data_IF_029065213984
#
_entry.id   IF_029065213984
#
_cell.length_a   1.000
_cell.length_b   1.000
_cell.length_c   1.000
_cell.angle_alpha   90.00
_cell.angle_beta   90.00
_cell.angle_gamma   90.00
#
_symmetry.space_group_name_H-M   'P 1'
#
loop_
_entity.id
_entity.type
_entity.pdbx_description
1 polymer ?
#
# COMPACT_ATOMS: atom_id res chain seq x y z
N UNK A 1 98.62 22.61 -14.52
CA UNK A 1 98.33 20.99 -14.84
C UNK A 1 97.92 19.69 -14.17
N UNK A 2 96.64 18.83 -14.95
CA UNK A 2 95.52 18.23 -14.17
C UNK A 2 94.35 18.90 -13.67
N UNK A 3 92.95 18.54 -14.54
CA UNK A 3 92.46 17.44 -15.46
C UNK A 3 91.15 17.37 -15.31
N UNK A 4 90.14 18.61 -16.59
CA UNK A 4 89.28 18.30 -16.42
C UNK A 4 88.17 17.35 -16.00
N UNK A 5 86.41 17.50 -15.80
CA UNK A 5 85.42 16.65 -16.40
C UNK A 5 84.38 17.26 -15.35
N UNK A 6 83.28 18.16 -14.83
CA UNK A 6 82.11 18.32 -16.23
C UNK A 6 80.76 17.65 -15.54
N UNK A 7 80.11 18.64 -15.38
CA UNK A 7 78.33 18.35 -15.66
C UNK A 7 77.79 17.77 -14.23
N UNK A 8 76.70 18.41 -13.05
CA UNK A 8 75.37 19.31 -13.67
C UNK A 8 74.59 18.60 -13.29
N UNK A 9 73.71 19.31 -12.19
CA UNK A 9 72.32 18.88 -11.78
C UNK A 9 71.52 17.90 -11.87
N UNK A 10 70.66 17.60 -10.75
CA UNK A 10 69.33 18.57 -10.66
C UNK A 10 68.47 18.04 -9.34
N UNK A 11 67.58 18.94 -9.12
CA UNK A 11 66.29 19.24 -7.63
C UNK A 11 65.43 17.90 -7.75
N UNK A 12 65.48 17.30 -6.74
CA UNK A 12 63.96 16.11 -6.31
C UNK A 12 63.05 16.77 -5.95
N UNK A 13 62.24 17.63 -6.52
CA UNK A 13 60.57 17.76 -5.56
C UNK A 13 59.79 16.36 -5.84
N UNK A 14 59.18 16.01 -4.38
CA UNK A 14 58.54 14.71 -4.31
C UNK A 14 57.38 15.88 -4.21
N UNK A 15 56.26 15.47 -5.21
CA UNK A 15 54.85 15.57 -5.23
C UNK A 15 53.92 14.37 -4.71
N UNK A 16 53.36 14.23 -3.73
CA UNK A 16 52.86 12.99 -3.23
C UNK A 16 51.30 12.93 -3.91
N UNK A 17 50.79 12.42 -4.70
CA UNK A 17 49.55 12.14 -5.66
C UNK A 17 48.99 10.96 -4.61
N UNK A 18 47.88 11.71 -4.17
CA UNK A 18 47.04 11.14 -3.51
C UNK A 18 46.19 10.30 -4.36
N UNK A 19 46.27 8.91 -4.19
CA UNK A 19 44.96 8.23 -5.43
C UNK A 19 43.87 8.27 -4.75
N UNK A 20 43.02 9.48 -5.41
CA UNK A 20 41.32 9.15 -4.86
C UNK A 20 40.66 8.06 -5.79
N UNK A 21 40.48 6.87 -5.10
CA UNK A 21 39.94 5.90 -5.79
C UNK A 21 38.23 6.66 -5.90
N UNK A 22 38.31 7.80 -6.83
CA UNK A 22 36.83 7.65 -7.19
C UNK A 22 36.21 6.73 -7.66
N UNK A 23 35.52 5.71 -7.22
CA UNK A 23 33.96 5.17 -7.09
C UNK A 23 33.58 5.95 -8.19
N UNK A 24 33.51 5.95 -9.55
CA UNK A 24 32.59 6.08 -10.68
C UNK A 24 31.02 5.30 -10.04
N UNK A 25 30.56 5.91 -9.34
CA UNK A 25 29.09 5.15 -9.28
C UNK A 25 29.15 5.08 -11.14
N UNK A 26 29.02 3.92 -11.29
CA UNK A 26 28.64 3.57 -12.83
C UNK A 26 27.19 4.60 -12.87
N UNK A 27 26.33 5.11 -13.70
CA UNK A 27 24.95 5.23 -14.09
C UNK A 27 24.23 4.68 -14.22
N UNK A 28 23.41 4.40 -12.78
CA UNK A 28 22.58 3.13 -12.81
C UNK A 28 22.20 2.83 -14.48
N UNK A 29 22.08 1.63 -15.26
CA UNK A 29 21.75 1.31 -16.28
C UNK A 29 20.98 1.21 -16.63
N UNK A 30 20.30 2.12 -17.41
CA UNK A 30 18.51 2.83 -18.17
C UNK A 30 18.12 1.54 -18.76
N UNK A 31 18.92 0.64 -18.73
CA UNK A 31 18.04 -0.80 -19.21
C UNK A 31 17.52 -1.76 -18.35
N UNK A 32 15.92 -1.60 -18.46
CA UNK A 32 14.80 -2.05 -17.45
C UNK A 32 15.13 -3.49 -17.97
N UNK A 33 14.39 -3.97 -16.60
CA UNK A 33 14.59 -5.51 -16.28
C UNK A 33 13.11 -5.75 -16.43
N UNK A 34 12.77 -7.32 -16.00
CA UNK A 34 11.66 -7.78 -15.79
C UNK A 34 11.69 -8.89 -14.41
N UNK A 35 10.14 -9.06 -14.39
CA UNK A 35 9.63 -9.87 -13.30
C UNK A 35 8.58 -11.05 -13.50
N UNK A 36 8.92 -12.29 -13.52
CA UNK A 36 7.59 -13.18 -13.91
C UNK A 36 7.37 -14.26 -12.87
N UNK A 37 6.19 -14.61 -12.91
CA UNK A 37 5.63 -15.15 -11.72
C UNK A 37 4.14 -15.76 -11.82
N UNK A 38 3.50 -16.01 -10.78
CA UNK A 38 2.43 -16.55 -10.23
C UNK A 38 1.66 -15.89 -9.34
N UNK A 39 0.29 -15.70 -9.29
CA UNK A 39 -0.25 -15.19 -8.40
C UNK A 39 -1.02 -16.22 -8.16
N UNK A 40 -1.45 -16.21 -6.58
CA UNK A 40 -2.53 -17.19 -5.89
C UNK A 40 -2.93 -17.31 -4.65
N UNK A 41 -4.36 -17.66 -4.46
CA UNK A 41 -4.68 -17.53 -3.23
C UNK A 41 -3.97 -18.08 -2.15
N UNK A 42 -4.46 -17.95 -0.49
CA UNK A 42 -3.99 -18.97 0.66
C UNK A 42 -3.70 -20.06 0.64
N UNK A 43 -4.53 -20.79 -0.16
CA UNK A 43 -4.67 -22.41 -0.49
C UNK A 43 -3.46 -22.82 -1.90
N UNK A 44 -2.82 -21.62 -2.26
CA UNK A 44 -1.99 -22.16 -3.09
C UNK A 44 -2.56 -22.01 -4.82
N UNK A 45 -3.96 -21.86 -4.76
CA UNK A 45 -5.12 -21.84 -5.97
C UNK A 45 -4.80 -20.61 -6.74
N UNK A 46 -4.30 -20.49 -8.39
CA UNK A 46 -4.35 -19.86 -9.03
C UNK A 46 -5.04 -18.38 -8.99
N UNK A 47 -5.27 -17.38 -9.00
CA UNK A 47 -6.10 -16.21 -9.35
C UNK A 47 -5.89 -15.92 -10.76
N UNK A 48 -6.56 -16.04 -11.89
CA UNK A 48 -6.47 -15.54 -13.48
C UNK A 48 -7.01 -14.16 -13.18
N UNK A 49 -6.10 -13.53 -13.98
CA UNK A 49 -6.62 -11.94 -14.14
C UNK A 49 -6.74 -11.35 -12.99
N UNK A 50 -5.75 -11.20 -12.26
CA UNK A 50 -5.42 -10.45 -11.21
C UNK A 50 -4.68 -9.81 -12.01
N UNK A 51 -4.70 -8.24 -11.51
CA UNK A 51 -3.85 -7.39 -11.67
C UNK A 51 -2.52 -7.39 -10.68
N UNK A 52 -1.57 -7.46 -10.86
CA UNK A 52 0.06 -7.43 -10.78
C UNK A 52 0.63 -5.94 -10.81
N UNK A 53 1.39 -5.57 -9.69
CA UNK A 53 1.58 -4.17 -10.21
C UNK A 53 3.34 -4.34 -8.82
N UNK A 54 3.95 -3.45 -9.58
CA UNK A 54 5.18 -3.30 -9.21
C UNK A 54 5.51 -1.87 -8.52
N UNK A 55 5.93 -1.77 -7.47
CA UNK A 55 6.69 -0.14 -6.74
C UNK A 55 8.00 0.15 -7.05
N UNK A 56 8.82 0.45 -7.51
CA UNK A 56 10.33 0.87 -7.24
C UNK A 56 10.08 1.18 -5.92
N UNK A 57 11.67 0.96 -4.86
CA UNK A 57 11.78 1.26 -3.70
C UNK A 57 12.35 2.80 -4.16
N UNK A 58 12.35 3.33 -5.03
CA UNK A 58 13.33 4.62 -4.97
C UNK A 58 12.31 5.53 -5.42
N UNK A 59 11.02 4.86 -6.51
CA UNK A 59 10.01 5.87 -7.04
C UNK A 59 8.71 5.32 -6.85
N UNK A 60 8.09 5.17 -5.31
CA UNK A 60 7.05 4.60 -4.59
C UNK A 60 5.68 5.07 -5.96
N UNK A 61 5.97 6.08 -5.83
CA UNK A 61 4.53 6.72 -7.13
C UNK A 61 4.76 6.70 -8.16
N UNK A 62 5.65 5.71 -8.84
CA UNK A 62 5.92 4.89 -10.16
C UNK A 62 4.99 3.52 -10.14
N UNK A 63 3.58 3.55 -10.73
CA UNK A 63 3.46 1.86 -10.80
C UNK A 63 3.48 1.44 -12.06
N UNK A 64 4.08 0.08 -12.17
CA UNK A 64 3.96 -0.72 -13.36
C UNK A 64 3.30 -1.66 -13.25
N UNK A 65 2.48 -1.74 -13.95
CA UNK A 65 1.46 -3.05 -13.89
C UNK A 65 1.12 -4.29 -15.15
N UNK A 66 0.77 -5.15 -14.80
CA UNK A 66 0.55 -6.42 -15.76
C UNK A 66 -0.76 -7.35 -15.50
N UNK A 67 -0.88 -8.15 -16.25
CA UNK A 67 -2.44 -8.86 -16.06
C UNK A 67 -1.54 -9.83 -15.90
N UNK A 68 -2.09 -10.75 -14.72
CA UNK A 68 -2.09 -12.43 -14.72
C UNK A 68 -3.09 -13.23 -15.70
N UNK A 69 -2.41 -14.11 -16.45
CA UNK A 69 -3.31 -14.95 -17.60
C UNK A 69 -4.59 -15.64 -16.88
N UNK A 70 -4.82 -16.91 -17.46
CA UNK A 70 -5.79 -17.90 -17.00
C UNK A 70 -5.69 -18.50 -16.37
N UNK A 71 -3.67 -19.17 -15.91
CA UNK A 71 -3.35 -19.94 -15.17
C UNK A 71 -2.57 -19.10 -13.53
N UNK A 72 -3.29 -17.57 -13.94
CA UNK A 72 -2.58 -16.99 -12.68
C UNK A 72 -1.30 -16.00 -12.97
N UNK A 73 -0.53 -16.77 -14.62
CA UNK A 73 1.18 -16.30 -14.43
C UNK A 73 0.92 -14.56 -15.06
N UNK A 74 2.09 -14.30 -14.56
CA UNK A 74 2.55 -12.87 -14.92
C UNK A 74 3.50 -12.35 -15.88
N UNK A 75 3.51 -11.39 -16.22
CA UNK A 75 5.15 -10.83 -16.64
C UNK A 75 4.99 -9.49 -16.80
N UNK A 76 5.54 -8.73 -15.48
CA UNK A 76 5.95 -7.81 -15.95
C UNK A 76 7.19 -7.23 -16.15
N UNK A 77 7.20 -5.71 -16.96
CA UNK A 77 8.25 -5.24 -18.14
C UNK A 77 8.77 -4.25 -17.86
N UNK A 78 9.70 -3.91 -18.22
CA UNK A 78 10.18 -2.26 -17.85
C UNK A 78 10.61 -1.56 -16.63
N UNK A 79 10.95 -2.90 -15.23
CA UNK A 79 11.51 -2.20 -13.67
C UNK A 79 12.76 -1.68 -14.35
N UNK A 80 12.37 -0.65 -13.51
CA UNK A 80 14.01 -0.31 -13.46
C UNK A 80 14.80 -0.85 -12.63
N UNK A 81 16.31 -1.13 -12.69
CA UNK A 81 17.11 -1.48 -11.38
C UNK A 81 17.18 -1.01 -10.51
N UNK A 82 17.16 -2.34 -9.10
CA UNK A 82 16.98 -2.08 -7.85
C UNK A 82 16.26 -2.72 -7.20
N UNK A 83 15.91 -2.58 -6.00
CA UNK A 83 14.78 -2.96 -5.00
C UNK A 83 13.04 -2.97 -5.79
N UNK A 84 12.15 -3.40 -5.87
CA UNK A 84 11.26 -3.15 -6.40
C UNK A 84 10.11 -4.19 -5.78
N UNK A 85 8.90 -3.57 -4.83
CA UNK A 85 7.95 -4.38 -4.38
C UNK A 85 6.72 -4.72 -5.02
N UNK A 86 6.42 -6.31 -5.32
CA UNK A 86 5.74 -6.74 -6.49
C UNK A 86 4.28 -6.87 -5.36
N UNK A 87 3.30 -6.78 -5.57
CA UNK A 87 2.27 -7.42 -5.21
C UNK A 87 1.11 -7.62 -6.39
N UNK A 88 -0.11 -7.90 -5.88
CA UNK A 88 -1.53 -8.34 -6.98
C UNK A 88 -2.95 -8.05 -6.24
N UNK A 89 -4.09 -7.73 -7.16
CA UNK A 89 -5.01 -7.71 -6.42
C UNK A 89 -5.86 -8.15 -7.43
N UNK A 90 -7.40 -8.24 -6.93
CA UNK A 90 -8.62 -8.62 -7.82
C UNK A 90 -9.80 -8.19 -7.54
N UNK A 91 -10.33 -7.16 -7.08
CA UNK A 91 -11.22 -6.76 -6.57
C UNK A 91 -12.65 -7.37 -6.41
N UNK A 92 -12.81 -8.12 -8.32
CA UNK A 92 -13.87 -8.42 -8.47
C UNK A 92 -13.85 -9.95 -7.73
N UNK A 93 -12.87 -10.61 -7.24
CA UNK A 93 -12.96 -11.48 -6.32
C UNK A 93 -12.50 -11.38 -4.87
N UNK A 94 -12.36 -10.25 -4.56
CA UNK A 94 -12.58 -9.98 -3.34
C UNK A 94 -11.39 -9.89 -2.72
N UNK A 95 -10.23 -9.73 -3.51
CA UNK A 95 -8.82 -9.50 -3.11
C UNK A 95 -8.76 -7.41 -3.40
N UNK A 96 -8.41 -6.86 -2.29
CA UNK A 96 -8.30 -5.59 -2.25
C UNK A 96 -6.91 -5.46 -3.00
N UNK A 97 -6.86 -3.74 -3.70
CA UNK A 97 -5.51 -3.43 -3.26
C UNK A 97 -5.04 -2.43 -2.68
N UNK A 98 -4.19 -3.58 -1.92
CA UNK A 98 -3.30 -3.39 -0.50
C UNK A 98 -1.98 -2.07 -0.61
N UNK A 99 -2.46 -1.07 -1.03
CA UNK A 99 -1.27 -0.12 -1.24
C UNK A 99 -1.67 1.15 -0.36
N UNK A 100 -2.73 0.76 0.69
CA UNK A 100 -3.60 1.69 1.82
C UNK A 100 -3.10 0.34 2.83
N UNK A 101 -2.12 0.75 3.57
CA UNK A 101 -1.66 0.08 4.97
C UNK A 101 -2.86 -0.51 5.78
N UNK A 102 -4.42 -0.28 5.35
CA UNK A 102 -5.74 -0.52 5.86
C UNK A 102 -6.00 -2.02 5.70
N UNK A 103 -5.56 -2.08 4.36
CA UNK A 103 -5.99 -4.14 4.09
C UNK A 103 -4.61 -4.97 4.76
N UNK A 104 -3.58 -4.62 5.02
CA UNK A 104 -2.83 -5.49 5.47
C UNK A 104 -3.11 -5.92 6.57
N UNK A 105 -2.58 -7.51 6.44
CA UNK A 105 -2.90 -8.13 7.61
C UNK A 105 -1.74 -8.73 8.41
N UNK A 106 -2.11 -9.23 9.40
CA UNK A 106 -0.88 -9.82 10.04
C UNK A 106 0.08 -10.67 9.48
N UNK A 107 -0.60 -11.72 8.94
CA UNK A 107 0.45 -12.91 7.94
C UNK A 107 0.19 -13.04 6.44
N UNK A 108 -0.05 -11.43 6.00
CA UNK A 108 0.21 -11.32 4.37
C UNK A 108 1.78 -11.42 3.85
N UNK A 109 1.80 -12.79 2.97
CA UNK A 109 3.19 -12.71 2.00
C UNK A 109 3.40 -11.52 1.26
N UNK A 110 2.80 -10.56 1.11
CA UNK A 110 2.89 -9.69 0.01
C UNK A 110 2.44 -7.96 0.63
N UNK A 111 3.22 -7.30 0.62
CA UNK A 111 4.33 -7.30 -1.38
C UNK A 111 5.49 -7.97 -0.80
N UNK A 112 5.88 -8.69 -2.29
CA UNK A 112 6.92 -9.22 -2.23
C UNK A 112 7.98 -8.68 -2.54
N UNK A 113 9.68 -8.15 -2.23
CA UNK A 113 10.56 -7.57 -2.41
C UNK A 113 11.71 -8.20 -3.68
N UNK A 114 11.75 -7.78 -4.77
CA UNK A 114 12.53 -8.69 -5.42
C UNK A 114 13.67 -7.59 -6.33
N UNK A 115 15.00 -7.50 -6.81
CA UNK A 115 16.03 -7.39 -7.22
C UNK A 115 16.10 -7.34 -8.59
N UNK A 116 15.88 -6.49 -9.19
CA UNK A 116 16.06 -6.40 -10.56
C UNK A 116 17.36 -5.90 -11.01
N UNK A 117 18.44 -6.69 -11.70
CA UNK A 117 19.45 -6.41 -12.70
C UNK A 117 19.56 -5.68 -13.99
N UNK A 118 20.30 -4.85 -14.25
CA UNK A 118 19.63 -4.33 -15.71
C UNK A 118 19.77 -5.51 -17.02
N UNK A 119 18.61 -5.33 -17.69
CA UNK A 119 18.84 -6.36 -18.41
C UNK A 119 17.77 -7.48 -18.29
N UNK A 120 17.53 -7.73 -16.61
CA UNK A 120 17.62 -8.95 -15.78
C UNK A 120 15.80 -9.24 -15.89
N UNK A 121 15.99 -10.73 -15.79
CA UNK A 121 14.61 -11.49 -15.60
C UNK A 121 14.73 -12.15 -14.25
N UNK A 122 13.75 -11.52 -13.14
CA UNK A 122 13.34 -12.14 -11.79
C UNK A 122 12.16 -13.20 -12.62
N UNK A 123 12.68 -14.56 -12.16
CA UNK A 123 11.43 -15.74 -12.48
C UNK A 123 11.24 -16.54 -11.25
N UNK A 124 9.97 -16.95 -10.90
CA UNK A 124 9.51 -17.65 -10.07
C UNK A 124 8.69 -17.14 -8.73
N UNK A 125 8.27 -15.46 -9.09
CA UNK A 125 7.67 -15.01 -8.18
C UNK A 125 6.71 -15.51 -7.73
N UNK A 126 6.16 -15.76 -6.29
CA UNK A 126 5.10 -15.80 -6.23
C UNK A 126 4.55 -15.37 -5.56
N UNK A 127 2.84 -14.50 -5.76
CA UNK A 127 2.17 -13.70 -5.44
C UNK A 127 1.32 -14.30 -4.39
N UNK A 128 1.30 -14.89 -3.11
CA UNK A 128 -0.08 -15.00 -2.16
C UNK A 128 -0.26 -14.17 -1.64
N UNK A 129 -1.63 -13.96 -2.73
CA UNK A 129 -2.76 -12.52 -1.91
C UNK A 129 -4.09 -13.20 -0.91
N UNK A 130 -4.14 -12.22 0.17
CA UNK A 130 -5.50 -12.43 0.82
C UNK A 130 -5.04 -12.20 2.31
N UNK A 131 -5.57 -12.53 3.20
CA UNK A 131 -6.91 -12.71 2.69
C UNK A 131 -8.29 -12.34 1.93
N UNK A 132 -9.69 -12.39 1.61
CA UNK A 132 -10.48 -11.50 1.16
C UNK A 132 -10.56 -10.79 1.72
N UNK A 133 -11.61 -9.19 1.42
CA UNK A 133 -11.73 -8.60 2.05
C UNK A 133 -13.37 -8.76 2.90
N UNK A 134 -13.55 -8.94 3.40
CA UNK A 134 -15.17 -8.49 4.48
C UNK A 134 -15.59 -7.48 3.74
N UNK A 135 -17.14 -6.92 3.60
CA UNK A 135 -17.51 -6.45 3.41
C UNK A 135 -18.78 -5.48 4.34
N UNK A 136 -18.88 -4.01 4.50
CA UNK A 136 -20.06 -3.43 5.49
C UNK A 136 -20.70 -3.05 4.26
N UNK A 137 -22.28 -3.08 4.00
CA UNK A 137 -23.20 -2.09 3.79
C UNK A 137 -23.68 -1.59 4.33
N UNK A 138 -23.81 0.08 4.33
CA UNK A 138 -23.90 1.00 4.83
C UNK A 138 -25.55 1.38 4.48
N UNK A 139 -26.13 1.90 5.44
CA UNK A 139 -27.88 2.45 5.75
C UNK A 139 -27.84 3.68 6.63
N UNK A 140 -27.57 4.61 5.81
CA UNK A 140 -26.73 6.09 6.49
C UNK A 140 -28.53 6.96 6.54
N UNK A 141 -29.19 7.15 7.46
CA UNK A 141 -30.25 7.97 7.48
C UNK A 141 -30.27 9.14 8.17
N UNK A 142 -30.77 10.34 7.75
CA UNK A 142 -30.96 11.56 8.88
C UNK A 142 -32.19 11.30 10.24
N UNK A 143 -32.19 12.16 10.97
CA UNK A 143 -33.62 11.92 11.74
C UNK A 143 -35.21 11.59 11.13
N UNK A 144 -35.00 12.36 9.30
CA UNK A 144 -36.60 12.25 8.83
C UNK A 144 -36.39 10.97 8.32
N UNK A 145 -35.52 9.96 8.10
CA UNK A 145 -35.34 9.38 7.14
C UNK A 145 -34.18 9.19 6.21
N UNK A 146 -34.56 10.58 5.64
CA UNK A 146 -33.45 10.97 4.29
C UNK A 146 -32.22 10.42 4.32
N UNK A 147 -31.59 9.66 3.19
CA UNK A 147 -30.29 9.30 3.11
C UNK A 147 -29.51 10.33 3.20
N UNK A 148 -28.41 10.06 3.62
CA UNK A 148 -27.00 11.23 4.13
C UNK A 148 -25.88 10.77 3.46
N UNK A 149 -24.67 10.94 3.39
CA UNK A 149 -23.31 10.84 2.89
C UNK A 149 -22.56 11.88 4.23
N UNK A 150 -21.44 11.00 4.29
CA UNK A 150 -20.25 11.46 5.04
C UNK A 150 -19.33 10.86 5.02
N UNK A 151 -18.35 10.58 6.48
CA UNK A 151 -17.07 10.25 6.65
C UNK A 151 -16.92 8.61 7.20
N UNK A 152 -16.20 7.91 6.63
CA UNK A 152 -15.87 6.84 7.84
C UNK A 152 -14.35 7.22 8.09
N UNK A 153 -14.37 6.71 9.28
CA UNK A 153 -12.80 6.85 10.05
C UNK A 153 -12.82 5.60 10.55
N UNK A 154 -11.62 4.68 10.08
CA UNK A 154 -11.70 3.31 10.60
C UNK A 154 -10.56 3.30 11.78
N UNK A 155 -10.40 3.32 12.99
CA UNK A 155 -9.05 2.92 13.60
C UNK A 155 -8.69 1.19 14.11
N UNK A 156 -7.48 1.42 13.92
CA UNK A 156 -6.82 0.16 13.31
C UNK A 156 -5.43 -0.21 15.11
N UNK A 157 -6.07 -0.52 15.78
CA UNK A 157 -4.85 -0.66 17.16
C UNK A 157 -3.20 -1.48 16.32
N UNK A 158 -3.42 -2.26 15.85
CA UNK A 158 -2.22 -3.20 15.48
C UNK A 158 -1.48 -2.42 14.24
N UNK A 159 -2.12 -1.52 13.56
CA UNK A 159 -1.17 -0.62 12.25
C UNK A 159 -2.08 0.63 12.50
N UNK A 160 -1.91 1.28 13.29
CA UNK A 160 -2.72 2.79 13.51
C UNK A 160 -2.25 3.57 12.01
N UNK A 161 -3.22 4.30 11.46
CA UNK A 161 -2.92 5.28 10.37
C UNK A 161 -4.70 6.23 10.09
N UNK A 162 -4.47 7.10 9.61
CA UNK A 162 -5.36 7.73 9.30
C UNK A 162 -6.63 7.02 7.81
N UNK A 163 -7.12 5.95 8.71
CA UNK A 163 -7.92 5.26 7.43
C UNK A 163 -8.73 6.33 7.26
N UNK A 164 -9.91 6.85 5.93
CA UNK A 164 -10.95 7.31 6.28
C UNK A 164 -10.86 7.24 4.46
N UNK A 165 -12.85 7.44 4.59
CA UNK A 165 -12.93 7.51 3.46
C UNK A 165 -14.52 7.77 2.98
N UNK A 166 -14.92 8.53 2.04
CA UNK A 166 -16.21 9.18 2.01
C UNK A 166 -16.99 7.83 1.66
N UNK A 167 -18.27 7.87 2.20
CA UNK A 167 -19.69 6.79 1.88
C UNK A 167 -20.52 7.58 1.62
N UNK A 168 -21.68 6.68 1.24
CA UNK A 168 -23.07 7.53 0.77
C UNK A 168 -23.94 6.58 1.49
N UNK A 169 -25.33 6.35 1.76
CA UNK A 169 -26.02 5.66 1.98
C UNK A 169 -26.13 4.38 1.07
N UNK A 170 -26.08 3.26 1.05
CA UNK A 170 -26.29 2.06 0.25
C UNK A 170 -25.32 1.61 -0.73
N UNK A 171 -23.97 2.13 -0.15
CA UNK A 171 -23.00 1.82 -0.60
C UNK A 171 -22.19 0.67 0.10
N UNK A 172 -21.96 -0.36 -0.77
CA UNK A 172 -21.00 -1.69 -0.06
C UNK A 172 -19.32 -1.52 -0.45
N UNK A 173 -19.06 -1.54 0.87
CA UNK A 173 -17.50 -1.13 1.19
C UNK A 173 -16.80 -2.92 1.39
N UNK A 174 -15.37 -2.57 0.76
CA UNK A 174 -14.57 -3.71 1.42
C UNK A 174 -13.67 -2.73 2.56
N UNK A 175 -13.58 -4.31 3.43
CA UNK A 175 -13.03 -3.91 4.92
C UNK A 175 -11.72 -5.08 4.82
N UNK A 176 -11.01 -5.02 5.98
CA UNK A 176 -9.80 -6.05 6.26
C UNK A 176 -11.19 -7.03 7.07
N UNK A 177 -10.23 -8.08 6.99
CA UNK A 177 -10.50 -9.34 7.40
C UNK A 177 -10.27 -9.50 9.29
N UNK A 178 -10.22 -8.04 9.83
CA UNK A 178 -8.97 -7.81 10.98
C UNK A 178 -9.97 -7.03 11.95
N UNK A 179 -9.82 -6.89 13.60
CA UNK A 179 -10.43 -5.97 13.93
C UNK A 179 -10.05 -4.76 14.10
N UNK A 180 -11.61 -3.76 13.87
CA UNK A 180 -11.17 -2.17 13.66
C UNK A 180 -12.36 -1.56 14.57
N UNK A 181 -11.82 -0.27 14.73
CA UNK A 181 -13.04 0.48 15.24
C UNK A 181 -13.55 1.65 13.82
N UNK A 182 -15.08 1.46 14.34
CA UNK A 182 -15.69 2.64 13.03
C UNK A 182 -16.24 3.42 13.67
N UNK A 183 -16.09 4.73 13.16
CA UNK A 183 -16.56 6.19 13.73
C UNK A 183 -17.34 6.78 11.87
N UNK A 184 -18.41 7.20 12.20
CA UNK A 184 -19.11 7.75 11.06
C UNK A 184 -19.06 9.83 11.54
N UNK A 185 -19.00 10.40 10.21
CA UNK A 185 -19.09 11.95 10.80
C UNK A 185 -19.61 12.45 9.67
N UNK A 186 -20.33 13.23 10.10
CA UNK A 186 -20.68 14.65 8.74
C UNK A 186 -21.18 16.08 9.76
N UNK A 187 -21.30 16.91 8.62
CA UNK A 187 -21.21 17.90 8.67
C UNK A 187 -22.62 18.29 9.44
N UNK A 188 -22.96 19.04 10.75
CA UNK A 188 -23.66 19.31 11.85
C UNK A 188 -24.34 18.28 12.44
N UNK A 189 -23.83 17.04 12.07
CA UNK A 189 -24.06 15.37 13.19
C UNK A 189 -22.81 15.85 14.15
N UNK A 190 -23.37 14.78 15.54
CA UNK A 190 -22.33 14.98 16.21
C UNK A 190 -21.50 13.14 15.64
N UNK A 191 -20.38 12.88 16.05
CA UNK A 191 -19.44 11.26 15.43
C UNK A 191 -20.62 10.37 16.15
N UNK A 192 -20.95 9.43 15.49
CA UNK A 192 -21.49 7.97 15.51
C UNK A 192 -20.27 7.16 15.56
N UNK A 193 -20.35 6.18 16.39
CA UNK A 193 -19.53 5.51 16.83
C UNK A 193 -20.10 4.35 16.91
N UNK A 194 -19.32 3.01 16.55
CA UNK A 194 -19.85 1.88 16.03
C UNK A 194 -19.92 1.02 17.83
N UNK A 195 -20.87 0.78 17.71
CA UNK A 195 -20.71 -0.50 19.78
C UNK A 195 -21.43 -1.67 19.38
N UNK A 196 -21.18 -2.77 19.96
CA UNK A 196 -21.33 -3.85 19.60
C UNK A 196 -22.04 -4.07 21.59
N UNK A 197 -23.42 -3.95 21.80
CA UNK A 197 -23.85 -4.02 23.12
C UNK A 197 -24.35 -5.11 23.09
N UNK A 198 -23.15 -6.02 23.68
CA UNK A 198 -23.32 -7.43 23.96
C UNK A 198 -23.08 -7.42 25.77
N UNK A 199 -23.78 -8.59 26.42
CA UNK A 199 -23.85 -8.28 27.93
C UNK A 199 -22.95 -8.97 28.46
N UNK A 200 -21.75 -9.17 27.87
CA UNK A 200 -20.61 -9.93 28.14
C UNK A 200 -19.07 -9.38 28.29
N UNK A 201 -18.67 -8.25 27.03
CA UNK A 201 -17.96 -7.68 26.42
C UNK A 201 -18.17 -6.25 25.76
N UNK A 202 -17.85 -4.81 26.88
CA UNK A 202 -17.79 -3.67 26.04
C UNK A 202 -16.88 -4.49 24.19
N UNK A 203 -17.47 -5.02 23.27
CA UNK A 203 -16.53 -4.34 21.73
C UNK A 203 -17.55 -3.34 21.30
N UNK A 204 -15.75 -2.43 20.88
CA UNK A 204 -16.72 -1.09 19.32
C UNK A 204 -15.96 -1.43 18.14
N UNK A 205 -15.39 -2.80 18.31
CA UNK A 205 -14.64 -3.27 17.08
C UNK A 205 -15.81 -4.24 16.41
N UNK A 206 -15.24 -3.97 15.66
CA UNK A 206 -15.78 -4.52 14.09
C UNK A 206 -14.78 -5.96 13.75
N UNK A 207 -15.16 -6.80 13.64
CA UNK A 207 -14.59 -8.09 13.48
C UNK A 207 -15.01 -9.18 12.30
N UNK A 208 -14.59 -9.18 11.06
CA UNK A 208 -15.40 -9.87 10.27
C UNK A 208 -14.41 -11.12 9.62
N UNK A 209 -14.78 -12.28 9.11
CA UNK A 209 -14.28 -13.14 8.45
C UNK A 209 -13.96 -12.64 6.85
N UNK A 210 -13.15 -13.49 6.43
CA UNK A 210 -12.72 -13.29 4.69
C UNK A 210 -14.29 -13.47 4.18
N UNK A 211 -14.67 -12.54 3.09
CA UNK A 211 -16.26 -12.96 2.33
C UNK A 211 -17.19 -12.38 3.08
N UNK A 212 -17.17 -12.48 4.55
CA UNK A 212 -18.09 -11.76 5.59
C UNK A 212 -18.66 -10.57 4.72
N UNK A 213 -20.35 -10.23 5.16
CA UNK A 213 -20.42 -9.14 5.05
C UNK A 213 -21.69 -8.61 6.36
N UNK A 214 -21.07 -7.65 6.71
CA UNK A 214 -22.31 -7.05 7.74
C UNK A 214 -23.18 -5.98 7.27
N UNK A 215 -24.30 -5.81 7.91
CA UNK A 215 -25.09 -3.89 7.39
C UNK A 215 -24.66 -3.30 8.26
N UNK A 216 -24.76 -1.99 8.57
CA UNK A 216 -24.72 -1.12 9.46
C UNK A 216 -25.60 -0.18 9.23
N UNK A 217 -26.33 -0.11 10.05
CA UNK A 217 -27.10 1.20 10.18
C UNK A 217 -26.40 2.70 11.25
N UNK A 218 -26.80 3.18 10.23
CA UNK A 218 -25.74 4.39 11.03
C UNK A 218 -26.93 6.26 11.02
N UNK A 219 -27.71 6.00 12.44
CA UNK A 219 -28.23 7.53 12.21
C UNK A 219 -28.10 8.45 13.45
N UNK A 220 -26.94 8.87 12.44
CA UNK A 220 -25.78 10.03 13.81
C UNK A 220 -27.09 11.41 14.40
N UNK A 221 -26.82 12.07 15.10
CA UNK A 221 -27.89 12.90 16.37
C UNK A 221 -27.14 14.36 15.43
N UNK A 222 -27.88 15.03 15.40
CA UNK A 222 -27.39 16.61 15.29
C UNK A 222 -27.01 17.18 16.47
N UNK A 223 -25.68 17.58 15.94
CA UNK A 223 -24.71 18.69 16.99
C UNK A 223 -25.92 20.20 17.20
N UNK A 224 -25.71 20.58 17.97
CA UNK A 224 -26.66 21.45 19.00
C UNK A 224 -25.83 22.97 18.23
N UNK A 225 -24.68 23.09 17.75
CA UNK A 225 -23.62 24.03 17.91
C UNK A 225 -23.90 24.51 16.09
N UNK A 226 -25.29 24.74 15.76
CA UNK A 226 -25.53 25.80 14.66
C UNK A 226 -26.45 26.85 15.24
N UNK A 227 -27.55 26.65 16.50
CA UNK A 227 -28.58 27.70 16.75
C UNK A 227 -27.71 28.76 16.97
N UNK A 228 -27.72 29.95 16.13
CA UNK A 228 -27.54 31.54 16.55
C UNK A 228 -26.64 32.35 16.92
N UNK A 229 -25.67 33.37 16.86
CA UNK A 229 -25.71 34.62 16.70
C UNK A 229 -26.75 35.51 15.72
N UNK A 230 -27.93 36.16 15.71
CA UNK A 230 -28.61 37.69 14.76
C UNK A 230 -27.73 37.99 14.64
N UNK A 231 -27.07 39.14 13.92
CA UNK A 231 -26.41 40.11 13.33
C UNK A 231 -27.62 41.65 14.05
N UNK A 232 -26.95 42.19 16.18
CA UNK A 232 -27.59 43.35 15.88
C UNK A 232 -27.94 44.27 15.17
#
# INVERSE_FOLDING_TARGET
MSTERRRAWTVLTVLVMGAALLRAQSPGSNISGSAAGVVVDETGKPIPEATVFALPEMEMTKEIRAQADEFGRFHLTGLPPGEVFVDAFKESAGYPYCFFSFFKTPNAKTPVKVKIVPGGLVSNVVLEIGPKAAYLEFSITDENDAAMKGTLLFDRADIPGPYQRSVESGEKVMVPAVPFQLTFQANGYLPWHYSKVTQAIPGNSIDLKPGESMKVFIHPRRSASQAVLPDK
#
